data_IF_310752335639
#
_entry.id   IF_310752335639
#
_cell.length_a   1.000
_cell.length_b   1.000
_cell.length_c   1.000
_cell.angle_alpha   90.00
_cell.angle_beta   90.00
_cell.angle_gamma   90.00
#
_symmetry.space_group_name_H-M   'P 1'
#
loop_
_entity.id
_entity.type
_entity.pdbx_description
1 polymer ?
#
# COMPACT_ATOMS: atom_id res chain seq x y z
N UNK A 1 55.43 48.31 -45.99
CA UNK A 1 55.31 48.10 -44.28
C UNK A 1 53.41 47.53 -44.58
N UNK A 2 53.48 46.32 -44.28
CA UNK A 2 52.32 45.44 -44.26
C UNK A 2 51.85 44.75 -43.37
N UNK A 3 51.08 45.39 -42.27
CA UNK A 3 50.40 45.25 -41.15
C UNK A 3 49.52 44.33 -41.34
N UNK A 4 49.66 42.74 -40.82
CA UNK A 4 48.86 41.64 -40.74
C UNK A 4 47.52 41.52 -39.56
N UNK A 5 46.25 41.61 -39.96
CA UNK A 5 45.52 42.06 -38.64
C UNK A 5 45.16 40.16 -38.56
N UNK A 6 45.41 39.70 -37.69
CA UNK A 6 44.65 38.28 -36.99
C UNK A 6 43.51 38.41 -36.57
N UNK A 7 42.66 37.94 -37.19
CA UNK A 7 41.31 37.49 -36.19
C UNK A 7 41.19 36.71 -35.57
N UNK A 8 41.07 36.12 -34.54
CA UNK A 8 41.03 35.51 -33.56
C UNK A 8 39.39 34.94 -33.64
N UNK A 9 39.15 33.97 -33.85
CA UNK A 9 37.58 32.88 -33.74
C UNK A 9 37.70 32.72 -32.24
N UNK A 10 36.66 33.26 -31.70
CA UNK A 10 36.29 32.69 -30.39
C UNK A 10 34.86 31.51 -30.76
N UNK A 11 35.45 30.21 -30.45
CA UNK A 11 34.45 29.09 -30.28
C UNK A 11 34.16 28.78 -28.89
N UNK A 12 32.40 29.69 -28.68
CA UNK A 12 31.48 29.64 -28.02
C UNK A 12 31.15 28.24 -28.24
N UNK A 13 31.58 26.82 -27.05
CA UNK A 13 31.07 25.94 -26.73
C UNK A 13 29.71 25.58 -25.93
N UNK A 14 28.62 25.63 -26.49
CA UNK A 14 27.20 25.55 -25.32
C UNK A 14 27.40 24.09 -25.07
N UNK A 15 27.72 23.96 -23.74
CA UNK A 15 27.20 22.56 -23.02
C UNK A 15 25.68 22.67 -22.79
N UNK A 16 25.00 21.81 -23.46
CA UNK A 16 23.59 21.76 -23.22
C UNK A 16 23.44 20.61 -22.47
N UNK A 17 23.53 21.03 -20.94
CA UNK A 17 22.87 19.90 -19.88
C UNK A 17 21.91 19.24 -19.67
N UNK A 18 21.83 18.24 -20.56
CA UNK A 18 20.36 16.99 -20.81
C UNK A 18 20.04 16.57 -19.03
N UNK A 19 19.28 17.14 -18.40
CA UNK A 19 18.77 16.61 -17.27
C UNK A 19 17.74 15.33 -17.78
N UNK A 20 18.25 14.32 -18.14
CA UNK A 20 17.75 12.93 -18.13
C UNK A 20 16.84 12.69 -16.45
N UNK A 21 16.09 12.79 -16.48
CA UNK A 21 14.84 12.35 -15.01
C UNK A 21 14.63 10.40 -15.49
N UNK A 22 15.87 10.04 -14.78
CA UNK A 22 15.77 9.18 -14.78
C UNK A 22 14.10 8.54 -14.01
N UNK A 23 13.17 8.01 -14.67
CA UNK A 23 12.39 7.11 -14.32
C UNK A 23 12.87 5.50 -13.99
N UNK A 24 13.40 5.63 -12.34
CA UNK A 24 13.27 4.90 -12.20
C UNK A 24 12.07 3.62 -12.28
N UNK A 25 12.33 2.61 -13.10
CA UNK A 25 11.47 1.58 -13.32
C UNK A 25 11.78 0.48 -12.16
N UNK A 26 10.49 0.38 -11.19
CA UNK A 26 10.54 -0.50 -10.06
C UNK A 26 10.80 -1.86 -10.71
N UNK A 27 11.29 -3.04 -9.98
CA UNK A 27 11.64 -4.56 -11.08
C UNK A 27 10.09 -5.14 -10.61
N UNK A 28 9.50 -5.44 -11.50
CA UNK A 28 8.44 -5.94 -11.79
C UNK A 28 8.60 -7.57 -10.86
N UNK A 29 8.04 -8.10 -9.29
CA UNK A 29 7.88 -9.19 -9.20
C UNK A 29 8.20 -9.54 -7.94
N UNK A 30 8.51 -8.09 -7.11
CA UNK A 30 8.85 -8.56 -6.31
C UNK A 30 7.34 -8.21 -4.73
N UNK A 31 7.23 -9.23 -3.85
CA UNK A 31 6.29 -8.42 -3.06
C UNK A 31 6.38 -7.46 -2.56
N UNK A 32 5.60 -6.27 -2.31
CA UNK A 32 5.82 -5.44 -1.83
C UNK A 32 5.96 -4.91 -0.50
N UNK A 33 7.89 -5.04 -0.06
CA UNK A 33 7.89 -4.80 0.77
C UNK A 33 6.99 -3.27 2.13
N UNK A 34 6.75 -3.85 3.47
CA UNK A 34 6.20 -2.75 4.41
C UNK A 34 7.08 -1.46 3.91
N UNK A 35 6.55 -0.51 3.81
CA UNK A 35 7.37 0.88 4.10
C UNK A 35 7.70 0.61 5.46
N UNK A 36 8.98 1.28 5.64
CA UNK A 36 9.75 1.78 7.33
C UNK A 36 8.85 2.74 7.91
N UNK A 37 8.62 2.36 9.41
CA UNK A 37 8.00 3.74 9.89
C UNK A 37 6.61 3.39 10.71
N UNK A 38 5.87 4.06 11.50
CA UNK A 38 4.88 3.85 12.40
C UNK A 38 3.84 3.28 11.65
N UNK A 39 3.52 3.68 10.39
CA UNK A 39 2.42 3.52 9.77
C UNK A 39 2.40 2.58 8.74
N UNK A 40 3.70 1.52 8.29
CA UNK A 40 3.86 0.33 8.21
C UNK A 40 3.82 -0.68 8.93
N UNK A 41 4.26 -0.39 10.22
CA UNK A 41 4.36 -1.05 11.36
C UNK A 41 2.71 -1.42 11.63
N UNK A 42 2.25 -0.33 11.58
CA UNK A 42 0.54 -0.30 11.96
C UNK A 42 -0.04 -1.60 11.30
N UNK A 43 0.13 -1.68 9.63
CA UNK A 43 -0.67 -2.40 8.21
C UNK A 43 -0.17 -3.71 9.04
N UNK A 44 1.58 -4.11 8.75
CA UNK A 44 1.71 -5.31 9.30
C UNK A 44 1.31 -5.99 10.80
N UNK A 45 0.68 -4.80 11.49
CA UNK A 45 -0.09 -5.45 12.86
C UNK A 45 -0.88 -5.60 12.44
N UNK A 46 -1.79 -5.39 11.72
CA UNK A 46 -3.13 -5.32 11.47
C UNK A 46 -3.36 -6.76 10.52
N UNK A 47 -2.86 -7.32 9.55
CA UNK A 47 -2.81 -8.02 8.90
C UNK A 47 -1.91 -9.39 9.51
N UNK A 48 -1.37 -9.13 10.31
CA UNK A 48 -0.56 -10.57 11.00
C UNK A 48 -1.67 -10.84 12.08
N UNK A 49 -2.00 -9.98 13.18
CA UNK A 49 -3.56 -9.98 13.87
C UNK A 49 -4.01 -11.03 13.20
N UNK A 50 -5.03 -10.63 12.18
CA UNK A 50 -5.89 -11.41 11.32
C UNK A 50 -5.08 -12.94 11.07
N UNK A 51 -4.12 -13.09 10.62
CA UNK A 51 -3.59 -14.70 10.41
C UNK A 51 -3.10 -15.39 11.91
N UNK A 52 -3.16 -14.42 13.21
CA UNK A 52 -2.29 -15.20 14.42
C UNK A 52 -3.63 -15.28 15.24
N UNK A 53 -4.94 -14.56 14.82
CA UNK A 53 -6.24 -14.56 15.46
C UNK A 53 -6.17 -13.35 16.58
N UNK A 54 -5.19 -12.96 16.80
CA UNK A 54 -4.40 -12.27 17.79
C UNK A 54 -4.97 -10.27 18.09
N UNK A 55 -6.66 -10.50 18.65
CA UNK A 55 -7.11 -9.50 19.21
C UNK A 55 -6.37 -8.17 20.07
N UNK A 56 -5.69 -8.73 20.48
CA UNK A 56 -4.76 -7.94 21.61
C UNK A 56 -3.61 -6.75 20.83
N UNK A 57 -3.23 -7.93 19.61
CA UNK A 57 -2.32 -7.39 18.14
C UNK A 57 -3.17 -6.12 17.51
N UNK A 58 -4.30 -6.66 16.97
CA UNK A 58 -5.16 -6.04 16.65
C UNK A 58 -5.92 -4.14 17.08
N UNK A 59 -5.98 -4.21 18.59
CA UNK A 59 -6.57 -3.42 18.98
C UNK A 59 -5.22 -2.30 19.34
N UNK A 60 -3.94 -2.82 19.18
CA UNK A 60 -3.08 -2.06 19.78
C UNK A 60 -2.30 -1.34 18.15
N UNK A 61 -3.24 -1.85 17.30
CA UNK A 61 -2.63 -1.06 15.68
C UNK A 61 -3.91 -0.03 15.78
N UNK A 62 -4.74 0.32 16.24
CA UNK A 62 -5.82 1.14 15.89
C UNK A 62 -5.42 2.09 16.83
N UNK A 63 -6.39 3.40 16.22
CA UNK A 63 -6.65 4.85 17.53
C UNK A 63 -7.34 4.46 17.95
N UNK A 64 -7.53 5.67 18.87
CA UNK A 64 -9.12 5.98 19.57
C UNK A 64 -9.65 6.44 18.35
N UNK A 65 -10.71 6.34 18.33
CA UNK A 65 -12.32 6.54 17.35
C UNK A 65 -12.03 5.79 15.95
N UNK A 66 -11.40 4.97 15.95
CA UNK A 66 -11.46 4.19 14.50
C UNK A 66 -12.55 4.00 14.06
N UNK A 67 -12.50 3.77 12.88
CA UNK A 67 -13.72 3.35 12.17
C UNK A 67 -13.70 2.70 11.61
N UNK A 68 -14.54 1.55 10.60
CA UNK A 68 -14.08 1.13 9.73
C UNK A 68 -15.72 1.03 8.50
N UNK A 69 -14.79 0.92 6.94
CA UNK A 69 -16.11 0.99 5.85
C UNK A 69 -15.57 -0.22 5.55
N UNK A 70 -16.64 -0.62 4.49
CA UNK A 70 -17.12 -2.08 3.44
C UNK A 70 -17.85 -1.93 2.67
N UNK A 71 -18.10 -2.52 1.87
CA UNK A 71 -19.70 -2.50 0.98
C UNK A 71 -21.09 -3.29 1.75
N UNK A 72 -20.62 -3.23 2.67
CA UNK A 72 -21.74 -4.03 4.04
C UNK A 72 -21.84 -2.55 5.22
N UNK A 73 -20.81 -1.88 5.53
CA UNK A 73 -21.01 -1.51 6.70
C UNK A 73 -20.27 0.25 6.30
N UNK A 74 -20.73 1.02 7.33
CA UNK A 74 -20.64 2.29 7.16
C UNK A 74 -19.96 3.08 8.25
N UNK A 75 -18.91 3.52 8.41
CA UNK A 75 -18.05 4.17 9.34
C UNK A 75 -18.47 3.36 11.10
N UNK A 76 -18.41 1.96 10.71
CA UNK A 76 -19.09 1.39 12.08
C UNK A 76 -17.82 1.59 13.33
N UNK A 77 -17.72 1.35 14.39
CA UNK A 77 -17.36 1.99 15.73
C UNK A 77 -16.41 0.58 15.72
N UNK A 78 -15.15 0.79 16.66
CA UNK A 78 -14.41 -0.58 16.70
C UNK A 78 -15.12 -1.88 17.85
N UNK A 79 -15.65 -0.96 18.70
CA UNK A 79 -17.01 -1.90 19.29
C UNK A 79 -18.07 -3.00 17.90
N UNK A 80 -18.72 -2.17 17.01
CA UNK A 80 -19.02 -2.68 15.85
C UNK A 80 -18.40 -3.82 15.10
N UNK A 81 -17.03 -3.23 14.69
CA UNK A 81 -16.08 -3.75 14.14
C UNK A 81 -15.50 -5.54 14.80
N UNK A 82 -15.30 -5.16 16.09
CA UNK A 82 -14.90 -6.66 16.92
C UNK A 82 -16.07 -7.32 16.92
N UNK A 83 -17.27 -6.70 16.83
CA UNK A 83 -18.77 -8.04 16.88
C UNK A 83 -18.88 -8.63 15.55
N UNK A 84 -18.86 -7.65 14.34
CA UNK A 84 -19.38 -8.11 13.02
C UNK A 84 -18.23 -8.62 11.87
N UNK A 85 -17.23 -7.63 12.09
CA UNK A 85 -15.82 -8.52 11.02
C UNK A 85 -14.75 -9.00 11.55
N UNK A 86 -14.26 -9.21 12.93
CA UNK A 86 -12.95 -9.79 13.41
C UNK A 86 -13.44 -11.03 13.51
N UNK A 87 -14.86 -12.11 13.74
CA UNK A 87 -15.19 -13.12 13.88
C UNK A 87 -14.68 -13.69 12.10
N UNK A 88 -14.26 -13.18 11.35
CA UNK A 88 -13.87 -13.54 9.99
C UNK A 88 -11.95 -13.93 9.93
N UNK A 89 -11.43 -13.07 10.94
CA UNK A 89 -10.25 -13.90 11.42
C UNK A 89 -10.19 -15.29 10.99
N UNK A 90 -11.02 -15.81 12.11
CA UNK A 90 -11.20 -17.32 12.16
C UNK A 90 -10.62 -18.25 10.71
N UNK A 91 -11.56 -17.66 9.75
CA UNK A 91 -11.48 -17.83 8.29
C UNK A 91 -10.17 -17.38 7.45
N UNK A 92 -9.00 -16.46 8.06
CA UNK A 92 -7.99 -16.38 7.06
C UNK A 92 -6.72 -17.24 7.54
N UNK A 93 -6.66 -18.00 6.66
CA UNK A 93 -5.16 -18.71 6.75
C UNK A 93 -3.79 -18.02 6.75
N UNK A 94 -3.51 -16.92 5.58
CA UNK A 94 -2.38 -15.34 5.30
C UNK A 94 -2.71 -14.77 4.36
N UNK A 95 -2.36 -13.86 4.68
CA UNK A 95 -2.03 -12.37 2.89
C UNK A 95 -1.23 -12.61 2.59
N UNK A 96 -0.90 -12.04 1.56
CA UNK A 96 0.46 -11.88 0.88
C UNK A 96 0.38 -10.51 0.04
N UNK A 97 0.66 -9.21 0.67
CA UNK A 97 0.97 -7.72 0.33
C UNK A 97 1.14 -7.64 -1.31
N UNK A 98 0.63 -7.31 -2.40
CA UNK A 98 0.98 -7.34 -3.49
C UNK A 98 1.49 -5.75 -4.05
N UNK A 99 0.73 -4.87 -3.59
CA UNK A 99 0.67 -3.40 -3.47
C UNK A 99 0.50 -2.78 -2.61
N UNK A 100 1.63 -1.91 -1.96
CA UNK A 100 1.74 -1.24 -0.74
C UNK A 100 1.98 0.34 -1.42
N UNK A 101 1.01 1.42 -0.57
CA UNK A 101 1.65 2.60 -1.21
C UNK A 101 1.27 3.60 -0.08
N UNK A 102 1.93 4.10 0.78
CA UNK A 102 1.75 5.14 1.52
C UNK A 102 2.40 6.42 0.70
N UNK A 103 0.98 7.58 1.83
CA UNK A 103 1.34 8.91 1.21
C UNK A 103 0.89 9.64 2.35
N UNK A 104 1.99 10.48 3.02
CA UNK A 104 1.83 10.78 4.24
C UNK A 104 0.98 10.19 5.23
N UNK A 105 -0.22 10.66 6.05
CA UNK A 105 -0.80 9.74 6.79
C UNK A 105 -1.98 8.67 6.06
N UNK A 106 -1.92 8.42 4.92
CA UNK A 106 -2.48 7.31 3.94
C UNK A 106 -2.14 6.09 3.30
N UNK A 107 -2.74 4.76 3.58
CA UNK A 107 -2.22 3.82 2.32
C UNK A 107 -3.17 3.41 1.70
N UNK A 108 -2.81 3.36 0.37
CA UNK A 108 -4.12 1.94 -0.16
C UNK A 108 -2.62 0.49 -0.33
N UNK A 109 -3.56 -0.30 0.02
CA UNK A 109 -3.12 -1.52 -0.25
C UNK A 109 -3.46 -2.44 -1.42
N UNK A 110 -3.04 -4.09 -1.84
CA UNK A 110 -3.83 -4.51 -2.77
C UNK A 110 -2.95 -5.95 -2.20
N UNK A 111 -4.11 -6.79 -1.91
CA UNK A 111 -3.35 -8.32 -1.68
C UNK A 111 -4.12 -9.32 -1.80
N UNK A 112 -3.73 -10.57 -1.70
CA UNK A 112 -4.20 -11.27 -2.01
C UNK A 112 -4.58 -12.26 -0.31
N UNK A 113 -5.39 -13.20 0.06
CA UNK A 113 -5.92 -13.89 0.99
C UNK A 113 -6.24 -15.24 0.42
N UNK A 114 -5.98 -15.90 1.55
CA UNK A 114 -6.57 -17.24 1.79
C UNK A 114 -7.19 -17.99 2.69
N UNK A 115 -8.12 -18.24 1.97
CA UNK A 115 -9.28 -18.54 3.73
C UNK A 115 -8.32 -20.18 4.64
N UNK A 116 -8.73 -20.62 5.25
CA UNK A 116 -8.50 -21.73 6.34
C UNK A 116 -8.78 -23.15 5.32
N UNK A 117 -9.98 -23.15 4.49
CA UNK A 117 -10.77 -24.17 3.39
C UNK A 117 -9.70 -23.94 2.35
N UNK A 118 -9.07 -23.01 2.05
CA UNK A 118 -8.22 -23.29 0.44
C UNK A 118 -8.49 -21.90 -0.25
N UNK A 119 -9.20 -21.17 -0.45
CA UNK A 119 -10.19 -20.32 -0.95
C UNK A 119 -9.16 -19.01 -1.46
N UNK A 120 -9.00 -18.77 -2.53
CA UNK A 120 -8.50 -17.63 -2.80
C UNK A 120 -9.19 -16.30 -2.56
N UNK A 121 -9.23 -14.82 -2.42
CA UNK A 121 -9.54 -13.90 -2.59
C UNK A 121 -8.33 -12.34 -2.71
N UNK A 122 -9.43 -11.35 -3.21
CA UNK A 122 -8.00 -10.56 -3.42
C UNK A 122 -8.57 -9.04 -3.76
N UNK A 123 -8.32 -8.09 -2.46
CA UNK A 123 -8.81 -6.81 -1.95
C UNK A 123 -8.09 -6.04 -1.87
N UNK A 124 -8.63 -5.04 -1.86
CA UNK A 124 -7.75 -3.35 -1.92
C UNK A 124 -8.30 -3.02 -0.57
N UNK A 125 -7.56 -2.49 0.27
CA UNK A 125 -7.52 -1.65 1.26
C UNK A 125 -7.75 -0.35 1.46
N UNK A 126 -7.90 0.59 1.83
CA UNK A 126 -7.47 2.13 1.94
C UNK A 126 -7.21 1.86 4.02
N UNK A 127 -6.10 2.96 4.32
CA UNK A 127 -6.25 3.22 5.40
C UNK A 127 -5.87 4.59 5.65
N UNK A 128 -6.09 5.06 6.64
CA UNK A 128 -6.08 6.56 7.37
C UNK A 128 -5.44 6.41 8.51
N UNK A 129 -3.62 7.49 9.16
CA UNK A 129 -3.62 6.98 10.54
C UNK A 129 -3.33 8.47 10.81
N UNK A 130 -3.12 8.35 12.15
CA UNK A 130 -2.66 8.82 13.64
C UNK A 130 -2.06 8.70 14.45
N UNK A 131 -1.49 9.37 14.64
CA UNK A 131 -0.02 9.28 15.81
C UNK A 131 0.71 7.73 15.53
N UNK A 132 0.48 6.89 13.53
CA UNK A 132 1.23 5.81 13.94
C UNK A 132 0.22 4.88 14.21
N UNK A 133 -0.50 5.05 14.14
CA UNK A 133 -2.04 3.94 14.38
C UNK A 133 -3.17 4.08 13.90
N UNK A 134 -3.44 2.94 12.68
CA UNK A 134 -5.15 3.13 12.15
C UNK A 134 -6.26 3.95 12.37
N UNK A 135 -6.64 5.21 12.07
CA UNK A 135 -7.55 6.16 12.88
C UNK A 135 -8.96 5.46 11.62
N UNK A 136 -8.58 5.09 10.27
CA UNK A 136 -9.72 4.03 9.42
C UNK A 136 -9.32 3.13 8.57
N UNK A 137 -9.89 2.87 8.46
CA UNK A 137 -9.65 1.24 7.82
C UNK A 137 -10.97 1.30 6.43
N UNK A 138 -10.95 1.62 5.43
CA UNK A 138 -11.33 0.74 4.21
C UNK A 138 -11.34 -0.41 3.38
N UNK A 139 -12.09 -1.19 3.45
CA UNK A 139 -11.80 -2.76 2.61
C UNK A 139 -13.22 -2.36 1.56
N UNK A 140 -12.31 -2.89 0.34
CA UNK A 140 -12.75 -2.99 -0.84
C UNK A 140 -13.15 -4.46 -1.27
N UNK A 141 -13.70 -5.29 -1.29
CA UNK A 141 -13.70 -6.67 -1.76
C UNK A 141 -15.00 -6.56 -2.50
N UNK A 142 -15.10 -8.16 -3.08
CA UNK A 142 -15.75 -8.81 -3.69
C UNK A 142 -15.94 -9.97 -3.80
N UNK A 143 -16.73 -11.14 -4.77
CA UNK A 143 -16.89 -12.36 -4.60
C UNK A 143 -16.18 -13.46 -4.86
N UNK A 144 -15.09 -12.95 -4.51
CA UNK A 144 -14.20 -13.86 -4.41
C UNK A 144 -13.31 -13.93 -6.45
N UNK A 145 -12.02 -14.49 -6.23
CA UNK A 145 -11.76 -14.49 -7.33
C UNK A 145 -12.40 -15.74 -8.08
N UNK A 146 -12.28 -15.50 -9.74
CA UNK A 146 -12.56 -16.34 -10.55
C UNK A 146 -12.18 -15.58 -11.85
N UNK A 147 -11.40 -15.41 -12.62
CA UNK A 147 -11.21 -14.96 -13.90
C UNK A 147 -11.48 -16.24 -15.24
N UNK A 148 -12.96 -15.45 -15.51
CA UNK A 148 -13.65 -16.34 -16.65
C UNK A 148 -13.01 -16.68 -17.85
N UNK A 149 -12.36 -14.62 -17.99
CA UNK A 149 -11.83 -14.11 -19.12
C UNK A 149 -10.30 -13.47 -18.91
N UNK A 150 -9.43 -15.22 -18.51
CA UNK A 150 -7.77 -14.68 -17.98
C UNK A 150 -7.33 -14.28 -19.85
N UNK A 151 -6.72 -13.66 -20.22
CA UNK A 151 -5.94 -13.16 -21.27
C UNK A 151 -5.47 -14.11 -22.01
N UNK A 152 -5.60 -15.46 -21.79
CA UNK A 152 -5.16 -16.73 -23.10
C UNK A 152 -5.87 -16.86 -24.22
#
# INVERSE_FOLDING_TARGET
MKMTTLFGRILTVWAILSCQAGFAQSPSGQAAGLPDGPNGKAINAYYTAFEKKDWNLMQGALADGFTFTSPLDDHISLKAFKVRCWPNADNIKRFELDKVVVSGDSAFVIYNGWTTGGKLFRNSDYFTFKDGKISSYECFFGPGINYPNSGK
#
